data_IF_062068862971
#
_entry.id   IF_062068862971
#
_cell.length_a   1.000
_cell.length_b   1.000
_cell.length_c   1.000
_cell.angle_alpha   90.00
_cell.angle_beta   90.00
_cell.angle_gamma   90.00
#
_symmetry.space_group_name_H-M   'P 1'
#
loop_
_entity.id
_entity.type
_entity.pdbx_description
1 polymer ?
#
# COMPACT_ATOMS: atom_id res chain seq x y z
N UNK A 1 6.52 -7.30 16.31
CA UNK A 1 6.79 -7.11 18.01
C UNK A 1 6.07 -5.42 18.26
N UNK A 2 5.19 -5.31 18.23
CA UNK A 2 4.65 -3.86 18.38
C UNK A 2 3.94 -3.91 19.99
N UNK A 3 4.10 -3.54 20.82
CA UNK A 3 3.91 -3.43 22.28
C UNK A 3 2.66 -2.21 22.50
N UNK A 4 2.64 -1.25 21.21
CA UNK A 4 1.80 0.24 21.63
C UNK A 4 2.62 0.60 21.89
N UNK A 5 2.13 2.46 22.03
CA UNK A 5 2.30 3.69 22.52
C UNK A 5 2.67 3.68 23.67
N UNK A 6 3.24 5.18 23.95
CA UNK A 6 3.50 5.27 25.36
C UNK A 6 2.14 6.00 26.36
N UNK A 7 2.06 6.17 27.38
CA UNK A 7 0.88 7.06 28.02
C UNK A 7 0.35 8.25 27.63
N UNK A 8 0.79 8.98 26.57
CA UNK A 8 0.62 9.92 26.31
C UNK A 8 0.27 10.13 24.46
N UNK A 9 0.82 8.78 23.75
CA UNK A 9 0.70 8.57 22.43
C UNK A 9 0.53 7.61 22.38
N UNK A 10 -0.59 7.34 21.43
CA UNK A 10 -1.31 5.63 21.09
C UNK A 10 -1.07 4.68 21.66
N UNK A 11 -1.22 4.82 23.42
CA UNK A 11 -1.39 3.95 24.39
C UNK A 11 -2.22 2.65 23.64
N UNK A 12 -1.64 1.51 23.83
CA UNK A 12 -2.38 0.32 22.98
C UNK A 12 -3.13 0.62 21.67
N UNK A 13 -2.66 1.12 21.15
CA UNK A 13 -3.03 1.28 19.68
C UNK A 13 -1.74 0.94 18.84
N UNK A 14 -1.56 0.59 17.46
CA UNK A 14 -0.11 -0.07 17.05
C UNK A 14 0.68 1.71 16.68
N UNK A 15 1.63 0.94 16.65
CA UNK A 15 2.95 2.06 16.40
C UNK A 15 3.70 1.74 15.13
N UNK A 16 3.26 0.87 14.44
CA UNK A 16 3.60 0.27 13.77
C UNK A 16 3.43 0.42 12.24
N UNK A 17 1.85 0.92 12.79
CA UNK A 17 1.03 0.53 11.07
C UNK A 17 0.70 1.69 10.41
N UNK A 18 1.51 0.97 9.06
CA UNK A 18 1.64 1.95 7.62
C UNK A 18 0.84 0.91 6.66
N UNK A 19 0.38 1.95 5.74
CA UNK A 19 -0.27 1.42 4.67
C UNK A 19 0.08 2.25 3.08
N UNK A 20 -0.02 1.55 2.20
CA UNK A 20 -0.10 1.62 0.33
C UNK A 20 -0.63 1.01 -0.39
N UNK A 21 -0.71 2.12 -1.42
CA UNK A 21 -1.89 1.32 -2.28
C UNK A 21 -1.26 0.19 -3.20
N UNK A 22 -1.49 -0.78 -3.78
CA UNK A 22 -1.49 -1.52 -4.62
C UNK A 22 -1.95 -1.12 -6.11
N UNK A 23 -0.46 -1.26 -6.69
CA UNK A 23 -0.62 -0.86 -8.25
C UNK A 23 -1.11 -2.27 -9.28
N UNK A 24 -2.60 -2.35 -9.11
CA UNK A 24 -3.06 -3.47 -10.62
C UNK A 24 -4.10 -2.66 -11.35
N UNK A 25 -2.77 -2.66 -12.85
CA UNK A 25 -2.93 -1.92 -13.87
C UNK A 25 -2.69 -2.11 -15.39
N UNK A 26 -3.70 -1.81 -15.67
CA UNK A 26 -3.40 -2.51 -17.66
C UNK A 26 -2.54 -0.95 -18.10
N UNK A 27 -1.13 -0.99 -18.81
CA UNK A 27 -0.64 0.40 -19.26
C UNK A 27 -1.25 0.81 -20.19
N UNK A 28 -0.63 1.98 -20.69
CA UNK A 28 -1.37 2.67 -21.83
C UNK A 28 -1.90 4.16 -21.66
N UNK A 29 -1.85 5.13 -23.08
CA UNK A 29 -2.21 6.58 -22.36
C UNK A 29 -2.96 7.21 -21.24
N UNK A 30 -3.84 6.22 -20.55
CA UNK A 30 -4.19 6.52 -19.68
C UNK A 30 -4.04 5.10 -18.67
N UNK A 31 -3.90 4.60 -17.65
CA UNK A 31 -3.46 3.38 -17.07
C UNK A 31 -4.92 3.35 -16.49
N UNK A 32 -5.35 1.76 -16.86
CA UNK A 32 -6.45 1.55 -16.17
C UNK A 32 -6.58 0.68 -15.12
N UNK A 33 -6.88 0.93 -13.74
CA UNK A 33 -6.96 0.47 -12.49
C UNK A 33 -7.72 -0.78 -12.02
N UNK A 34 -7.80 -1.73 -11.71
CA UNK A 34 -8.73 -2.55 -10.79
C UNK A 34 -7.99 -2.46 -9.40
N UNK A 35 -9.29 -1.63 -8.75
CA UNK A 35 -9.06 -1.28 -7.65
C UNK A 35 -9.92 -1.91 -6.43
N UNK A 36 -10.96 -3.08 -6.80
CA UNK A 36 -11.65 -3.87 -6.11
C UNK A 36 -10.87 -5.12 -5.88
N UNK A 37 -10.25 -5.01 -4.80
CA UNK A 37 -9.78 -6.27 -3.90
C UNK A 37 -10.84 -7.47 -3.51
N UNK A 38 -10.44 -8.99 -4.19
CA UNK A 38 -11.53 -10.00 -4.18
C UNK A 38 -10.57 -11.06 -2.97
N UNK A 39 -9.32 -11.12 -3.72
CA UNK A 39 -8.70 -12.37 -2.55
C UNK A 39 -7.48 -11.98 -2.90
N UNK A 40 -6.66 -12.28 -1.85
CA UNK A 40 -4.97 -12.87 -1.89
C UNK A 40 -4.54 -14.08 -1.71
N UNK A 41 -3.53 -14.54 -1.95
CA UNK A 41 -3.12 -15.83 -1.80
C UNK A 41 -2.26 -15.60 0.09
N UNK A 42 -1.24 -16.51 0.57
CA UNK A 42 -0.62 -16.84 1.41
C UNK A 42 0.40 -16.41 0.46
N UNK A 43 1.88 -16.22 1.06
CA UNK A 43 2.98 -16.24 0.19
C UNK A 43 3.47 -17.53 -0.30
N UNK A 44 3.76 -17.04 -1.29
CA UNK A 44 4.13 -18.44 -2.76
C UNK A 44 5.49 -18.10 -2.94
N UNK A 45 6.39 -19.07 -3.64
CA UNK A 45 7.47 -19.12 -4.07
C UNK A 45 7.43 -19.13 -5.51
N UNK A 46 8.08 -17.88 -6.08
CA UNK A 46 7.78 -17.81 -7.73
C UNK A 46 9.08 -17.62 -8.36
N UNK A 47 10.09 -18.63 -9.17
CA UNK A 47 11.27 -18.18 -9.49
C UNK A 47 12.37 -17.52 -7.98
N UNK A 48 12.16 -17.90 -7.46
CA UNK A 48 12.93 -17.86 -6.15
C UNK A 48 12.42 -16.75 -5.05
N UNK A 49 11.05 -16.08 -5.67
CA UNK A 49 10.58 -14.44 -5.13
C UNK A 49 9.09 -15.35 -4.18
N UNK A 50 9.80 -14.64 -3.19
CA UNK A 50 8.58 -14.53 -2.09
C UNK A 50 7.66 -13.53 -2.72
N UNK A 51 6.09 -13.71 -3.23
CA UNK A 51 4.97 -13.46 -3.93
C UNK A 51 3.92 -13.80 -3.32
N UNK A 52 2.81 -12.53 -3.39
CA UNK A 52 1.58 -13.07 -3.34
C UNK A 52 0.77 -12.48 -4.49
N UNK A 53 -0.03 -13.42 -4.74
CA UNK A 53 -1.37 -13.25 -5.83
C UNK A 53 -2.54 -12.61 -5.44
N UNK A 54 -2.78 -11.64 -6.00
CA UNK A 54 -4.09 -10.96 -5.77
C UNK A 54 -5.14 -10.64 -7.06
N UNK A 55 -6.51 -10.80 -6.50
CA UNK A 55 -7.66 -10.54 -7.72
C UNK A 55 -8.15 -9.82 -7.31
N UNK A 56 -8.14 -8.71 -8.58
CA UNK A 56 -9.04 -7.73 -8.44
C UNK A 56 -10.04 -7.69 -9.62
N UNK A 57 -11.04 -6.63 -9.60
CA UNK A 57 -12.35 -6.49 -10.15
C UNK A 57 -12.50 -4.85 -10.19
N UNK A 58 -12.93 -4.43 -11.66
CA UNK A 58 -14.26 -3.38 -11.76
C UNK A 58 -14.87 -2.93 -10.06
N UNK A 59 -15.13 -1.58 -10.29
CA UNK A 59 -16.56 -1.08 -9.21
C UNK A 59 -17.54 -1.62 -9.25
N UNK A 60 -18.47 -1.94 -8.84
CA UNK A 60 -19.52 -2.53 -9.32
C UNK A 60 -20.57 -1.97 -9.92
N UNK A 61 -20.70 -0.66 -9.96
CA UNK A 61 -21.40 0.48 -11.11
C UNK A 61 -20.35 0.93 -12.78
N UNK A 62 -19.65 0.26 -12.80
CA UNK A 62 -18.52 0.38 -14.15
C UNK A 62 -18.72 -1.59 -15.09
N UNK A 63 -18.26 -1.18 -15.85
CA UNK A 63 -17.88 -2.61 -17.33
C UNK A 63 -17.62 -3.55 -16.63
N UNK A 64 -17.93 -4.46 -15.87
CA UNK A 64 -17.29 -5.68 -15.43
C UNK A 64 -15.99 -6.28 -16.19
N UNK A 65 -14.62 -6.20 -15.12
CA UNK A 65 -13.95 -6.91 -15.65
C UNK A 65 -13.03 -7.21 -13.93
N UNK A 66 -11.91 -8.24 -13.92
CA UNK A 66 -11.33 -8.77 -13.52
C UNK A 66 -9.84 -8.52 -13.43
N UNK A 67 -8.85 -8.63 -13.05
CA UNK A 67 -7.65 -8.78 -13.16
C UNK A 67 -6.67 -9.71 -11.81
N UNK A 68 -5.84 -9.98 -12.31
CA UNK A 68 -4.82 -11.31 -11.37
C UNK A 68 -3.42 -10.41 -11.16
N UNK A 69 -3.28 -10.21 -10.87
CA UNK A 69 -1.63 -9.47 -10.51
C UNK A 69 -0.47 -10.26 -9.07
N UNK A 70 0.56 -9.96 -9.83
CA UNK A 70 1.46 -10.72 -8.62
C UNK A 70 2.15 -9.14 -7.92
N UNK A 71 2.92 -9.46 -6.48
CA UNK A 71 3.75 -8.50 -5.82
C UNK A 71 4.72 -9.23 -5.23
N UNK A 72 5.72 -8.94 -5.44
CA UNK A 72 6.88 -9.41 -4.71
C UNK A 72 6.96 -8.41 -3.06
N UNK A 73 7.25 -9.66 -2.40
CA UNK A 73 7.09 -9.01 -1.02
C UNK A 73 8.10 -8.08 -0.93
N UNK A 74 9.45 -8.31 -1.28
CA UNK A 74 10.61 -7.24 -1.28
C UNK A 74 10.35 -6.03 -1.54
N UNK A 75 9.52 -5.93 -2.87
CA UNK A 75 9.05 -4.83 -3.36
C UNK A 75 7.90 -3.95 -2.15
N UNK A 76 7.08 -4.80 -1.79
CA UNK A 76 5.87 -4.67 -1.01
C UNK A 76 6.62 -4.15 0.22
N UNK A 77 8.04 -4.42 1.19
CA UNK A 77 8.65 -4.08 2.00
C UNK A 77 9.34 -2.86 1.68
N UNK A 78 9.89 -2.59 0.86
CA UNK A 78 10.43 -1.52 0.09
C UNK A 78 9.72 -0.08 -0.03
N UNK A 79 8.82 0.04 -0.36
CA UNK A 79 7.44 0.43 0.01
C UNK A 79 7.70 1.42 0.90
N UNK A 80 7.30 0.45 1.94
CA UNK A 80 7.40 1.30 3.43
C UNK A 80 8.60 2.07 4.26
N UNK A 81 9.92 1.89 3.49
CA UNK A 81 11.00 2.48 3.69
C UNK A 81 10.85 4.28 2.54
N UNK A 82 9.91 4.18 1.80
CA UNK A 82 9.28 5.30 0.77
C UNK A 82 8.81 6.42 1.38
N UNK A 83 8.70 7.46 1.06
CA UNK A 83 8.23 9.21 1.76
C UNK A 83 6.65 8.61 1.77
N UNK A 84 6.56 9.27 3.03
CA UNK A 84 5.40 9.16 3.41
C UNK A 84 4.46 10.30 2.75
N UNK A 85 2.97 10.04 2.62
CA UNK A 85 2.34 11.11 2.07
C UNK A 85 1.47 12.27 2.87
N UNK A 86 1.64 13.30 2.81
CA UNK A 86 0.82 14.58 3.62
C UNK A 86 -0.49 15.28 3.09
N UNK A 87 -0.96 16.09 3.50
CA UNK A 87 -1.85 17.03 3.55
C UNK A 87 -2.13 18.00 3.86
N UNK A 88 -1.69 18.84 3.26
CA UNK A 88 -0.57 20.06 4.25
C UNK A 88 -2.17 21.04 4.44
N UNK A 89 -3.05 21.20 3.93
CA UNK A 89 -4.54 22.04 4.37
C UNK A 89 -5.70 20.64 4.04
N UNK A 90 -6.77 21.34 4.65
CA UNK A 90 -7.85 20.07 4.31
C UNK A 90 -8.14 20.22 3.04
N UNK A 91 -7.80 21.11 2.37
CA UNK A 91 -8.59 21.57 0.72
C UNK A 91 -7.08 21.17 0.18
N UNK A 92 -5.87 20.62 0.01
CA UNK A 92 -4.56 20.54 -0.40
C UNK A 92 -4.34 19.47 -1.10
N UNK A 93 -4.28 19.15 -1.87
CA UNK A 93 -3.80 17.36 -2.44
C UNK A 93 -2.84 17.05 -1.74
N UNK A 94 -2.54 15.74 -2.01
CA UNK A 94 -1.66 15.06 -1.30
C UNK A 94 -0.40 15.08 -2.14
N UNK A 95 0.54 15.25 -1.57
CA UNK A 95 2.10 15.69 -1.42
C UNK A 95 2.82 14.65 -0.30
N UNK A 96 3.87 14.48 -1.06
CA UNK A 96 4.84 13.65 -0.39
C UNK A 96 5.67 14.57 0.61
N UNK A 97 6.15 13.44 1.84
CA UNK A 97 6.30 14.36 2.93
C UNK A 97 8.12 14.57 2.42
N UNK A 98 8.71 15.77 2.68
CA UNK A 98 9.88 15.53 2.85
C UNK A 98 10.93 14.98 3.44
N UNK A 99 12.17 14.39 3.19
CA UNK A 99 12.81 13.29 4.16
C UNK A 99 13.51 14.09 5.67
N UNK A 100 13.41 15.06 5.59
CA UNK A 100 13.88 16.02 6.82
C UNK A 100 13.12 16.16 7.28
N UNK A 101 11.72 16.07 6.85
CA UNK A 101 10.59 16.06 8.11
C UNK A 101 9.95 14.93 8.58
N UNK A 102 10.68 13.88 8.29
CA UNK A 102 10.35 12.35 9.39
C UNK A 102 11.06 12.18 10.25
N UNK A 103 10.33 12.43 11.21
CA UNK A 103 11.09 12.13 12.73
C UNK A 103 12.13 10.86 12.74
N UNK A 104 12.77 11.32 13.86
CA UNK A 104 14.02 9.74 13.83
C UNK A 104 13.30 9.21 15.45
N UNK A 105 13.23 8.15 15.93
CA UNK A 105 13.37 7.08 14.76
C UNK A 105 12.87 6.59 13.82
N UNK A 106 12.46 6.23 12.66
CA UNK A 106 11.56 6.20 11.83
C UNK A 106 10.21 5.21 12.67
#
# INVERSE_FOLDING_TARGET
NDMGGSQRVLEKQWTSFLKARLNCSVPGDSHFYFNVIQAVTDILELDGRPVVLAVFSTPANSIPGSAVCAFDMTQVAAVFEGRFREQKSPESIWTPVPEDMVPKPR
#
